data_IF_623700180617
#
_entry.id   IF_623700180617
#
_cell.length_a   1.000
_cell.length_b   1.000
_cell.length_c   1.000
_cell.angle_alpha   90.00
_cell.angle_beta   90.00
_cell.angle_gamma   90.00
#
_symmetry.space_group_name_H-M   'P 1'
#
loop_
_entity.id
_entity.type
_entity.pdbx_description
1 polymer ?
#
# COMPACT_ATOMS: atom_id res chain seq x y z
N UNK A 1 26.65 -3.76 -0.26
CA UNK A 1 26.86 -4.10 -1.70
C UNK A 1 25.60 -4.45 -1.88
N UNK A 2 25.02 -4.31 -3.48
CA UNK A 2 23.49 -4.50 -3.78
C UNK A 2 23.48 -5.92 -4.07
N UNK A 3 22.19 -6.39 -3.41
CA UNK A 3 21.65 -7.59 -4.09
C UNK A 3 22.07 -7.63 -5.62
N UNK A 4 21.91 -8.83 -6.25
CA UNK A 4 22.19 -9.64 -7.61
C UNK A 4 21.51 -10.82 -7.91
N UNK A 5 21.27 -11.23 -8.82
CA UNK A 5 20.67 -12.46 -9.37
C UNK A 5 21.88 -13.65 -9.14
N UNK A 6 23.02 -13.22 -9.32
CA UNK A 6 24.44 -14.62 -8.19
C UNK A 6 23.86 -14.83 -7.10
N UNK A 7 23.95 -13.87 -6.37
CA UNK A 7 23.18 -13.86 -4.69
C UNK A 7 21.76 -14.25 -4.51
N UNK A 8 21.05 -14.28 -5.18
CA UNK A 8 19.78 -15.07 -5.07
C UNK A 8 20.17 -16.41 -5.46
N UNK A 9 20.41 -16.64 -6.15
CA UNK A 9 20.47 -17.73 -6.70
C UNK A 9 21.09 -18.81 -5.87
N UNK A 10 22.55 -18.28 -5.33
CA UNK A 10 23.00 -18.65 -3.88
C UNK A 10 22.32 -19.07 -2.72
N UNK A 11 21.60 -18.14 -2.60
CA UNK A 11 20.53 -17.96 -1.23
C UNK A 11 19.03 -19.16 -1.95
N UNK A 12 18.48 -18.95 -2.75
CA UNK A 12 17.67 -20.05 -3.14
C UNK A 12 18.19 -21.57 -3.37
N UNK A 13 19.63 -21.35 -3.36
CA UNK A 13 20.47 -22.67 -3.69
C UNK A 13 20.28 -23.59 -2.16
N UNK A 14 20.82 -22.56 -1.12
CA UNK A 14 21.19 -22.56 0.29
C UNK A 14 19.92 -23.32 1.10
N UNK A 15 18.60 -22.32 0.87
CA UNK A 15 17.03 -22.67 1.11
C UNK A 15 16.75 -23.72 1.12
N UNK A 16 17.24 -24.49 -0.77
CA UNK A 16 16.79 -25.86 -0.72
C UNK A 16 16.87 -26.62 -0.06
N UNK A 17 19.00 -27.04 -0.19
CA UNK A 17 19.61 -27.59 0.90
C UNK A 17 19.35 -27.88 2.52
N UNK A 18 18.56 -26.97 2.87
CA UNK A 18 18.29 -26.52 4.34
C UNK A 18 17.29 -27.45 4.51
N UNK A 19 16.05 -26.62 3.65
CA UNK A 19 14.16 -26.91 3.81
C UNK A 19 13.96 -28.35 3.26
N UNK A 20 14.88 -28.82 2.53
CA UNK A 20 14.27 -29.75 1.11
C UNK A 20 13.29 -29.63 0.31
N UNK A 21 12.80 -28.14 0.60
CA UNK A 21 11.97 -27.76 -0.41
C UNK A 21 12.58 -27.30 -2.12
N UNK A 22 12.04 -27.14 -2.96
CA UNK A 22 12.45 -26.59 -4.16
C UNK A 22 11.75 -25.40 -4.75
N UNK A 23 10.22 -25.22 -4.12
CA UNK A 23 9.72 -24.49 -4.59
C UNK A 23 9.10 -23.18 -3.19
N UNK A 24 9.67 -21.75 -3.49
CA UNK A 24 9.75 -20.47 -2.43
C UNK A 24 9.09 -19.41 -3.27
N UNK A 25 8.30 -18.80 -2.31
CA UNK A 25 7.79 -17.77 -2.67
C UNK A 25 8.48 -16.58 -2.54
N UNK A 26 8.98 -15.70 -3.22
CA UNK A 26 10.16 -14.61 -3.13
C UNK A 26 9.09 -13.26 -2.97
N UNK A 27 9.22 -12.86 -1.58
CA UNK A 27 8.55 -11.23 -1.95
C UNK A 27 9.69 -10.52 -1.24
N UNK A 28 9.37 -9.53 -0.99
CA UNK A 28 10.28 -8.22 -0.35
C UNK A 28 10.80 -7.70 -1.53
N UNK A 29 11.98 -7.06 -1.18
CA UNK A 29 12.32 -5.81 -2.20
C UNK A 29 13.41 -6.53 -3.66
N UNK A 30 14.37 -8.17 -2.92
CA UNK A 30 14.99 -8.89 -3.78
C UNK A 30 13.94 -9.01 -5.22
N UNK A 31 12.42 -9.33 -5.46
CA UNK A 31 11.65 -9.51 -6.25
C UNK A 31 11.66 -8.49 -7.36
N UNK A 32 12.36 -7.38 -7.26
CA UNK A 32 12.94 -7.00 -8.57
C UNK A 32 13.58 -7.11 -9.66
N UNK A 33 14.47 -8.12 -8.71
CA UNK A 33 15.65 -8.48 -9.79
C UNK A 33 15.30 -9.51 -10.66
N UNK A 34 14.11 -9.90 -10.67
CA UNK A 34 13.16 -10.67 -11.20
C UNK A 34 12.65 -10.15 -12.42
N UNK A 35 11.38 -9.37 -11.87
CA UNK A 35 10.73 -9.07 -12.58
C UNK A 35 11.19 -7.56 -13.55
N UNK A 36 12.14 -7.05 -12.68
CA UNK A 36 12.60 -5.60 -13.43
C UNK A 36 13.54 -5.60 -14.26
N UNK A 37 13.94 -5.45 -15.73
CA UNK A 37 15.35 -5.05 -16.68
C UNK A 37 15.94 -3.81 -15.43
N UNK A 38 15.30 -2.82 -15.63
CA UNK A 38 16.16 -1.46 -15.76
C UNK A 38 15.73 -1.02 -14.10
N UNK A 39 16.49 -1.37 -12.82
CA UNK A 39 16.25 -1.45 -11.66
C UNK A 39 17.45 -0.34 -11.23
N UNK A 40 16.14 0.59 -10.76
CA UNK A 40 17.09 1.83 -9.87
C UNK A 40 18.20 0.93 -8.55
N UNK A 41 19.54 1.43 -8.40
CA UNK A 41 20.49 1.11 -7.41
C UNK A 41 20.01 0.82 -5.95
N UNK A 42 19.08 1.82 -5.74
CA UNK A 42 18.63 2.26 -4.31
C UNK A 42 17.50 1.01 -3.99
N UNK A 43 16.72 0.26 -5.25
CA UNK A 43 15.68 -0.48 -5.04
C UNK A 43 16.48 -2.01 -4.94
N UNK A 44 17.71 -2.07 -5.30
CA UNK A 44 18.65 -3.16 -4.95
C UNK A 44 19.50 -3.14 -3.61
N UNK A 45 19.41 -1.94 -2.74
CA UNK A 45 19.89 -1.75 -1.37
C UNK A 45 19.52 -2.57 -0.44
N UNK A 46 19.24 -4.14 -0.44
CA UNK A 46 18.92 -5.06 0.42
C UNK A 46 20.17 -5.97 0.30
N UNK A 47 20.22 -6.67 1.63
CA UNK A 47 21.33 -7.75 1.35
C UNK A 47 20.67 -8.98 1.73
N UNK A 48 19.07 -8.82 2.13
CA UNK A 48 18.23 -10.20 2.80
C UNK A 48 17.57 -10.34 0.96
N UNK A 49 17.22 -11.85 1.23
CA UNK A 49 15.70 -12.21 -0.11
C UNK A 49 14.53 -12.62 1.39
N UNK A 50 13.37 -12.12 1.47
CA UNK A 50 12.37 -12.63 2.16
C UNK A 50 11.59 -13.54 1.64
N UNK A 51 11.53 -14.71 2.09
CA UNK A 51 11.20 -16.09 1.27
C UNK A 51 10.14 -17.35 2.44
N UNK A 52 9.56 -17.97 1.43
CA UNK A 52 8.77 -18.92 2.27
C UNK A 52 8.68 -20.09 1.53
N UNK A 53 8.47 -21.29 2.11
CA UNK A 53 8.00 -22.60 0.80
C UNK A 53 6.85 -23.02 0.99
N UNK A 54 5.93 -22.45 -0.03
CA UNK A 54 4.55 -23.06 -0.48
C UNK A 54 4.15 -24.43 0.17
N UNK A 55 4.94 -25.09 -0.29
CA UNK A 55 4.62 -26.77 -0.58
C UNK A 55 5.25 -27.54 0.98
N UNK A 56 5.69 -26.91 2.07
CA UNK A 56 6.00 -27.47 3.36
C UNK A 56 4.74 -27.53 4.12
N UNK A 57 4.68 -28.70 4.27
CA UNK A 57 3.86 -29.13 5.76
C UNK A 57 3.69 -28.22 6.97
N UNK A 58 4.59 -27.53 7.14
CA UNK A 58 4.64 -26.90 8.03
C UNK A 58 6.04 -25.11 7.82
N UNK A 59 5.06 -24.57 7.21
CA UNK A 59 5.80 -23.32 6.05
C UNK A 59 6.13 -22.49 7.56
N UNK A 60 5.88 -22.28 9.03
CA UNK A 60 6.41 -21.55 9.85
C UNK A 60 7.58 -22.41 10.14
N UNK A 61 7.30 -23.28 10.79
CA UNK A 61 8.60 -24.51 11.02
C UNK A 61 9.82 -24.09 10.19
N UNK A 62 9.73 -24.37 8.59
CA UNK A 62 10.50 -24.06 7.85
C UNK A 62 11.40 -22.51 7.53
N UNK A 63 10.17 -21.69 7.78
CA UNK A 63 10.53 -19.91 7.82
C UNK A 63 11.51 -20.10 8.79
N UNK A 64 11.05 -20.02 10.21
CA UNK A 64 12.04 -20.10 11.76
C UNK A 64 13.63 -20.52 11.57
N UNK A 65 13.57 -22.13 10.65
CA UNK A 65 14.80 -22.45 10.80
C UNK A 65 15.23 -21.71 8.97
N UNK A 66 14.97 -21.26 8.37
CA UNK A 66 15.60 -21.08 7.16
C UNK A 66 16.30 -19.71 8.23
N UNK A 67 15.59 -18.63 8.58
CA UNK A 67 15.84 -17.65 9.60
C UNK A 67 17.19 -17.60 10.48
N UNK A 68 17.15 -18.75 11.14
CA UNK A 68 17.83 -19.62 12.18
C UNK A 68 19.64 -19.81 11.71
N UNK A 69 19.31 -20.25 10.19
CA UNK A 69 20.91 -20.76 10.14
C UNK A 69 21.30 -20.08 8.44
N UNK A 70 20.54 -19.32 7.68
CA UNK A 70 20.66 -18.22 7.14
C UNK A 70 20.62 -17.08 7.10
N UNK A 71 19.89 -16.77 7.49
CA UNK A 71 19.38 -15.17 8.09
C UNK A 71 20.66 -14.52 8.58
N UNK A 72 20.17 -13.47 9.23
CA UNK A 72 21.10 -12.26 9.38
C UNK A 72 21.93 -12.85 11.01
N UNK A 73 23.09 -12.56 11.54
CA UNK A 73 24.00 -12.77 12.24
C UNK A 73 24.36 -14.24 12.27
N UNK A 74 24.09 -14.81 11.29
CA UNK A 74 24.83 -16.20 11.41
C UNK A 74 26.33 -16.17 10.25
N UNK A 75 27.11 -17.22 10.52
CA UNK A 75 27.98 -17.26 9.93
C UNK A 75 28.21 -17.38 8.12
N UNK A 76 27.08 -17.91 7.85
CA UNK A 76 26.63 -18.31 6.37
C UNK A 76 26.43 -16.93 6.24
N UNK A 77 25.50 -15.96 6.26
CA UNK A 77 25.42 -14.55 6.08
C UNK A 77 26.51 -13.54 5.84
N UNK A 78 27.53 -13.70 7.25
CA UNK A 78 28.62 -12.76 7.37
C UNK A 78 29.64 -13.19 6.31
N UNK A 79 30.09 -14.52 6.06
CA UNK A 79 30.38 -15.03 4.63
C UNK A 79 29.95 -14.71 3.30
N UNK A 80 28.94 -14.75 2.83
CA UNK A 80 28.51 -14.23 1.55
C UNK A 80 27.79 -12.50 1.73
N UNK A 81 28.15 -12.09 2.31
CA UNK A 81 27.52 -10.62 2.80
C UNK A 81 25.94 -10.74 1.75
N UNK A 82 25.07 -11.81 2.57
CA UNK A 82 23.69 -11.65 2.06
C UNK A 82 23.22 -12.88 2.72
N UNK A 83 21.90 -12.73 2.85
CA UNK A 83 21.15 -13.52 3.90
C UNK A 83 19.59 -13.98 3.72
N UNK A 84 18.95 -14.61 4.14
CA UNK A 84 17.24 -14.84 3.80
C UNK A 84 17.13 -14.79 4.87
N UNK A 85 15.77 -13.81 5.17
CA UNK A 85 14.66 -14.14 6.00
C UNK A 85 13.56 -14.56 5.83
N UNK A 86 13.60 -16.04 6.13
CA UNK A 86 12.08 -16.59 6.36
C UNK A 86 10.72 -15.91 6.66
N UNK A 87 9.61 -15.66 5.57
CA UNK A 87 9.02 -15.23 6.18
C UNK A 87 7.36 -16.63 6.11
N UNK A 88 6.60 -15.41 6.69
CA UNK A 88 4.90 -16.36 6.54
C UNK A 88 4.17 -15.66 5.18
N UNK A 89 3.06 -16.63 5.13
CA UNK A 89 2.32 -16.24 4.03
C UNK A 89 1.90 -14.96 3.97
N UNK A 90 1.37 -14.23 5.36
CA UNK A 90 0.34 -13.33 5.90
C UNK A 90 1.72 -12.32 6.26
N UNK A 91 3.07 -12.33 5.64
CA UNK A 91 3.85 -11.66 6.36
C UNK A 91 4.06 -10.18 5.03
N UNK A 92 3.16 -10.72 3.87
CA UNK A 92 3.34 -9.74 2.50
C UNK A 92 2.06 -9.58 2.48
N UNK A 93 1.35 -8.52 2.93
CA UNK A 93 -0.11 -7.95 2.67
C UNK A 93 -0.66 -7.47 1.83
N UNK A 94 -0.87 -8.71 0.56
CA UNK A 94 -0.60 -8.41 -0.46
C UNK A 94 -2.82 -8.73 -1.00
N UNK A 95 -3.05 -8.32 -2.22
CA UNK A 95 -4.22 -8.39 -3.03
C UNK A 95 -4.60 -10.08 -2.80
N UNK A 96 -5.54 -10.61 -2.48
CA UNK A 96 -6.25 -11.68 -2.24
C UNK A 96 -5.92 -12.84 -3.74
N UNK A 97 -5.99 -12.00 -4.67
CA UNK A 97 -5.99 -12.10 -6.44
C UNK A 97 -4.45 -12.47 -6.82
N UNK A 98 -2.91 -12.30 -5.87
CA UNK A 98 -1.87 -11.81 -5.96
C UNK A 98 -1.12 -13.46 -6.72
N UNK A 99 -1.66 -14.52 -6.39
CA UNK A 99 -0.98 -16.17 -6.73
C UNK A 99 -1.58 -15.99 -8.02
N UNK A 100 -2.47 -15.35 -9.45
CA UNK A 100 -2.82 -15.20 -10.54
C UNK A 100 -1.92 -14.28 -11.43
N UNK A 101 -0.56 -13.34 -10.76
CA UNK A 101 0.10 -12.84 -11.13
C UNK A 101 1.40 -12.91 -10.87
N UNK A 102 1.96 -13.66 -10.82
CA UNK A 102 3.22 -14.42 -10.21
C UNK A 102 4.28 -14.92 -11.66
N UNK A 103 5.14 -14.84 -11.44
CA UNK A 103 6.94 -15.10 -12.03
C UNK A 103 7.21 -16.54 -12.24
N UNK A 104 7.45 -17.50 -12.34
CA UNK A 104 8.28 -18.60 -12.13
C UNK A 104 9.71 -17.81 -12.45
N UNK A 105 10.85 -18.00 -11.42
CA UNK A 105 11.56 -17.88 -11.62
C UNK A 105 13.19 -18.82 -11.43
N UNK A 106 13.66 -19.12 -12.75
CA UNK A 106 14.64 -20.25 -12.88
C UNK A 106 16.12 -19.67 -12.95
N UNK A 107 17.14 -19.58 -11.41
CA UNK A 107 18.44 -19.49 -11.86
C UNK A 107 19.28 -19.93 -12.32
N UNK A 108 20.15 -19.81 -13.52
CA UNK A 108 21.18 -21.03 -13.50
C UNK A 108 22.27 -21.31 -12.62
N UNK A 109 22.48 -20.29 -11.66
CA UNK A 109 22.90 -20.92 -10.62
C UNK A 109 22.09 -22.18 -9.48
N UNK A 110 20.57 -22.59 -9.89
CA UNK A 110 20.11 -23.23 -9.13
C UNK A 110 18.90 -23.57 -10.04
N UNK A 111 19.04 -24.30 -10.49
CA UNK A 111 18.00 -24.87 -12.21
C UNK A 111 16.96 -25.67 -11.60
N UNK A 112 16.60 -26.66 -10.24
CA UNK A 112 16.07 -27.17 -9.97
C UNK A 112 15.41 -26.39 -8.68
N UNK A 113 15.90 -25.19 -8.23
CA UNK A 113 14.75 -24.43 -7.81
C UNK A 113 13.85 -23.67 -8.52
N UNK A 114 12.57 -23.24 -7.88
CA UNK A 114 12.33 -22.31 -8.43
C UNK A 114 11.72 -21.40 -7.02
N UNK A 115 11.25 -19.99 -7.61
CA UNK A 115 11.29 -19.21 -6.90
C UNK A 115 9.70 -17.91 -7.47
N UNK A 116 8.80 -18.34 -7.16
CA UNK A 116 7.55 -17.94 -7.73
C UNK A 116 7.38 -16.44 -6.99
N UNK A 117 7.27 -15.76 -7.76
CA UNK A 117 7.99 -14.31 -7.69
C UNK A 117 6.76 -13.33 -7.73
N UNK A 118 5.73 -12.85 -7.19
CA UNK A 118 4.61 -11.38 -7.21
C UNK A 118 4.77 -10.49 -8.40
N UNK A 119 3.52 -10.30 -8.60
CA UNK A 119 3.95 -8.67 -9.63
C UNK A 119 4.68 -7.35 -8.18
N UNK A 120 5.17 -7.06 -9.05
CA UNK A 120 5.77 -5.81 -8.33
C UNK A 120 4.12 -4.80 -7.60
N UNK A 121 3.73 -4.75 -8.31
CA UNK A 121 2.74 -3.60 -7.87
C UNK A 121 1.75 -4.23 -6.47
N UNK A 122 2.23 -5.70 -6.84
CA UNK A 122 1.40 -6.60 -5.41
C UNK A 122 2.21 -6.40 -4.52
N UNK A 123 3.48 -6.04 -4.09
CA UNK A 123 4.39 -6.39 -3.37
C UNK A 123 4.58 -4.72 -3.21
N UNK A 124 4.66 -3.75 -3.89
CA UNK A 124 4.57 -2.77 -3.60
C UNK A 124 3.12 -2.49 -2.74
N UNK A 125 2.00 -2.82 -2.95
CA UNK A 125 0.99 -2.66 -2.02
C UNK A 125 1.51 -3.14 -0.23
N UNK A 126 1.90 -4.12 -0.64
CA UNK A 126 2.66 -4.72 0.62
C UNK A 126 3.56 -4.22 1.69
N UNK A 127 4.56 -3.34 0.59
CA UNK A 127 5.38 -2.16 1.21
C UNK A 127 5.19 -0.70 1.60
N UNK A 128 3.56 -0.93 0.85
CA UNK A 128 3.18 0.86 1.31
C UNK A 128 1.87 0.60 2.16
N UNK A 129 2.09 -0.55 2.88
CA UNK A 129 0.84 -0.89 3.76
C UNK A 129 1.86 -1.05 5.31
N UNK A 130 2.92 -1.74 4.93
CA UNK A 130 4.22 -1.49 6.17
C UNK A 130 5.14 -0.50 6.77
N UNK A 131 4.76 0.41 5.23
CA UNK A 131 5.12 1.92 5.57
C UNK A 131 6.31 2.22 6.28
N UNK A 132 7.47 1.35 6.12
CA UNK A 132 8.78 1.50 7.00
C UNK A 132 9.73 2.38 6.24
N UNK A 133 10.49 3.38 6.78
CA UNK A 133 11.59 4.08 6.12
C UNK A 133 12.50 3.68 4.85
N UNK A 134 12.90 2.42 5.23
CA UNK A 134 13.27 1.61 3.86
C UNK A 134 12.26 1.19 2.59
N UNK A 135 11.34 1.46 2.84
CA UNK A 135 10.10 0.50 2.19
C UNK A 135 9.94 1.96 1.38
N UNK A 136 9.20 3.20 1.74
CA UNK A 136 9.58 4.37 1.42
C UNK A 136 10.39 4.83 0.14
N UNK A 137 11.45 4.72 0.88
CA UNK A 137 12.90 4.74 -0.06
C UNK A 137 12.53 3.88 -1.59
N UNK A 138 11.95 2.55 -0.82
CA UNK A 138 12.06 1.66 -2.25
C UNK A 138 11.33 1.84 -3.32
N UNK A 139 9.54 2.42 -2.45
CA UNK A 139 8.48 2.64 -3.39
C UNK A 139 8.90 3.92 -4.18
N UNK A 140 9.39 5.15 -3.63
CA UNK A 140 9.75 6.36 -4.26
C UNK A 140 10.79 6.34 -5.60
N UNK A 141 11.77 5.30 -5.45
CA UNK A 141 12.57 5.08 -6.26
C UNK A 141 11.70 4.05 -7.82
N UNK A 142 10.50 2.97 -7.45
CA UNK A 142 10.42 2.46 -7.96
C UNK A 142 9.18 2.93 -9.23
N UNK A 143 8.66 4.05 -8.32
CA UNK A 143 7.35 4.98 -9.10
C UNK A 143 8.40 5.89 -10.13
N UNK A 144 8.87 6.86 -9.32
CA UNK A 144 9.76 7.64 -10.35
C UNK A 144 10.66 6.86 -11.38
N UNK A 145 10.81 5.82 -11.48
CA UNK A 145 11.25 4.93 -12.42
C UNK A 145 10.56 4.14 -13.16
N UNK A 146 9.38 4.20 -13.48
CA UNK A 146 8.36 3.00 -13.91
C UNK A 146 8.25 1.41 -13.73
N UNK A 147 9.15 1.79 -12.70
CA UNK A 147 9.30 -0.05 -12.17
C UNK A 147 8.07 -0.61 -11.28
N UNK A 148 7.34 0.41 -10.96
CA UNK A 148 5.99 -0.14 -10.69
C UNK A 148 4.93 1.32 -10.33
N UNK A 149 3.84 1.10 -10.71
CA UNK A 149 2.47 1.90 -11.07
C UNK A 149 1.40 2.39 -10.02
N UNK A 150 1.51 3.48 -9.84
CA UNK A 150 0.35 4.12 -8.72
C UNK A 150 -1.37 3.81 -8.65
N UNK A 151 -1.47 3.86 -10.20
CA UNK A 151 -2.82 3.50 -10.45
C UNK A 151 -3.27 2.31 -10.52
N UNK A 152 -2.26 1.20 -11.20
CA UNK A 152 -2.37 0.31 -10.69
C UNK A 152 -2.43 -0.33 -9.66
N UNK A 153 -1.53 0.11 -8.48
CA UNK A 153 -1.64 -0.30 -7.41
C UNK A 153 -2.88 0.32 -6.42
N UNK A 154 -3.71 1.75 -6.79
CA UNK A 154 -5.05 2.00 -6.53
C UNK A 154 -6.17 1.36 -7.24
N UNK A 155 -5.76 0.41 -8.28
CA UNK A 155 -7.08 -0.53 -8.88
C UNK A 155 -7.29 -2.04 -7.83
N UNK A 156 -5.88 -1.62 -7.00
CA UNK A 156 -5.60 -3.45 -6.50
C UNK A 156 -6.26 -3.54 -4.70
N UNK A 157 -5.69 -1.98 -4.15
CA UNK A 157 -5.95 -1.73 -3.05
C UNK A 157 -7.09 -2.26 -1.93
N UNK A 158 -8.41 -2.27 -3.19
CA UNK A 158 -9.56 -2.91 -2.07
C UNK A 158 -9.72 -4.41 -2.48
N UNK A 159 -8.53 -5.07 -2.77
CA UNK A 159 -8.31 -6.58 -3.14
C UNK A 159 -7.78 -6.85 -2.19
N UNK A 160 -7.03 -6.39 -0.85
CA UNK A 160 -6.36 -6.40 0.39
C UNK A 160 -7.46 -6.94 1.14
N UNK A 161 -7.48 -8.31 1.87
CA UNK A 161 -8.53 -8.64 2.70
C UNK A 161 -8.32 -7.60 3.75
N UNK A 162 -9.47 -7.16 4.16
CA UNK A 162 -9.78 -6.28 5.21
C UNK A 162 -9.23 -6.54 6.91
N UNK A 163 -8.90 -7.92 7.16
CA UNK A 163 -8.32 -8.60 8.13
C UNK A 163 -6.64 -8.42 8.19
N UNK A 164 -6.11 -8.17 7.21
CA UNK A 164 -4.54 -8.30 7.27
C UNK A 164 -4.21 -6.35 7.22
N UNK A 165 -5.95 -5.29 7.48
CA UNK A 165 -5.22 -3.71 7.53
C UNK A 165 -6.15 -3.49 8.13
N UNK A 166 -6.99 -4.52 9.38
CA UNK A 166 -7.71 -3.62 10.69
C UNK A 166 -6.87 -2.60 11.35
N UNK A 167 -5.78 -2.97 11.53
CA UNK A 167 -4.48 -1.94 12.25
C UNK A 167 -4.71 -0.45 11.38
N UNK A 168 -5.10 -0.26 10.28
CA UNK A 168 -4.73 0.97 9.52
C UNK A 168 -6.10 1.33 9.04
N UNK A 169 -6.45 2.67 9.27
CA UNK A 169 -7.61 3.56 9.30
C UNK A 169 -7.71 2.99 7.28
N UNK A 170 -8.58 3.09 6.84
CA UNK A 170 -8.39 3.29 5.41
C UNK A 170 -7.91 4.45 4.78
N UNK A 171 -8.62 6.16 5.33
CA UNK A 171 -7.79 7.56 5.02
C UNK A 171 -6.07 7.35 5.13
N UNK A 172 -5.87 6.34 5.96
CA UNK A 172 -4.17 6.38 5.63
C UNK A 172 -3.69 5.61 5.28
N UNK A 173 -4.13 4.46 4.12
CA UNK A 173 -4.32 3.94 3.19
C UNK A 173 -4.02 4.60 2.15
N UNK A 174 -5.34 5.53 1.71
CA UNK A 174 -5.69 6.44 0.93
C UNK A 174 -4.63 7.44 1.15
N UNK A 175 -4.18 7.98 1.97
CA UNK A 175 -3.17 9.03 2.13
C UNK A 175 -1.74 8.40 1.68
N UNK A 176 -1.45 7.18 1.58
CA UNK A 176 -0.07 6.63 1.05
C UNK A 176 -0.15 6.06 0.10
N UNK A 177 -1.56 6.08 -1.06
CA UNK A 177 -1.23 6.53 -2.27
C UNK A 177 -1.06 7.28 -3.00
N UNK A 178 -2.40 8.52 -2.10
CA UNK A 178 -1.52 10.28 -2.42
C UNK A 178 -0.05 10.17 -3.18
N UNK A 179 0.71 9.56 -1.83
CA UNK A 179 2.21 9.73 -0.99
C UNK A 179 2.95 9.21 -2.81
N UNK A 180 2.60 8.07 -3.31
CA UNK A 180 3.28 7.64 -4.34
C UNK A 180 3.32 8.11 -5.74
N UNK A 181 1.62 9.15 -5.76
CA UNK A 181 1.69 9.86 -6.91
C UNK A 181 2.93 11.07 -6.37
N UNK A 182 3.03 11.86 -5.67
CA UNK A 182 3.97 12.25 -4.99
C UNK A 182 5.73 12.58 -5.41
N UNK A 183 5.80 10.71 -5.16
CA UNK A 183 6.77 10.59 -5.44
C UNK A 183 7.33 10.87 -7.46
N UNK A 184 6.50 10.97 -7.63
CA UNK A 184 6.66 11.11 -9.36
C UNK A 184 6.77 12.75 -9.46
N UNK A 185 6.75 13.98 -8.44
CA UNK A 185 6.81 15.30 -8.48
C UNK A 185 5.55 15.36 -8.99
N UNK A 186 4.43 14.68 -9.41
CA UNK A 186 3.20 15.07 -9.41
C UNK A 186 2.76 16.13 -7.93
N UNK A 187 1.80 16.79 -7.99
CA UNK A 187 1.07 17.40 -6.34
C UNK A 187 0.15 16.72 -5.90
N UNK A 188 0.10 15.39 -6.05
CA UNK A 188 -1.03 14.75 -5.81
C UNK A 188 -2.44 14.93 -5.80
N UNK A 189 -3.44 14.25 -5.12
CA UNK A 189 -4.68 14.78 -5.22
C UNK A 189 -4.88 15.37 -3.69
N UNK A 190 -4.30 15.18 -2.73
CA UNK A 190 -4.62 16.08 -1.36
C UNK A 190 -4.49 17.43 -1.23
N UNK A 191 -3.32 18.08 -2.04
CA UNK A 191 -3.40 19.42 -2.11
C UNK A 191 -4.62 19.89 -2.98
N UNK A 192 -5.51 19.63 -3.82
CA UNK A 192 -6.71 19.59 -4.36
C UNK A 192 -7.76 19.30 -3.69
N UNK A 193 -7.62 18.35 -2.62
CA UNK A 193 -8.50 18.18 -1.88
C UNK A 193 -8.69 19.74 -0.73
N UNK A 194 -7.20 19.62 0.17
CA UNK A 194 -7.40 20.81 0.98
C UNK A 194 -7.47 22.29 0.60
N UNK A 195 -7.86 22.62 -0.98
CA UNK A 195 -8.17 23.92 -1.81
C UNK A 195 -9.77 23.96 -1.81
N UNK A 196 -10.41 22.35 -2.10
CA UNK A 196 -11.91 22.57 -2.40
C UNK A 196 -12.23 22.61 -1.08
N UNK A 197 -11.48 22.08 0.36
CA UNK A 197 -12.47 22.24 1.41
C UNK A 197 -12.05 23.35 1.79
N UNK A 198 -11.30 24.15 1.49
CA UNK A 198 -10.75 25.65 1.89
C UNK A 198 -12.04 26.64 1.49
N UNK A 199 -12.78 26.40 0.50
CA UNK A 199 -13.89 27.14 -0.25
C UNK A 199 -15.42 27.11 -0.08
N UNK A 200 -15.45 25.43 1.16
CA UNK A 200 -16.42 24.77 1.15
C UNK A 200 -17.25 24.73 1.89
N UNK A 201 -18.36 25.00 2.37
CA UNK A 201 -19.28 24.05 3.75
C UNK A 201 -18.83 23.17 4.03
N UNK A 202 -18.63 22.64 5.32
CA UNK A 202 -18.41 21.49 6.04
C UNK A 202 -19.81 21.09 7.20
N UNK A 203 -20.08 20.16 7.02
CA UNK A 203 -20.79 19.66 8.07
C UNK A 203 -21.24 18.19 8.40
N UNK A 204 -22.55 17.43 9.24
CA UNK A 204 -22.51 16.43 9.25
C UNK A 204 -23.43 16.13 8.51
N UNK A 205 -23.12 14.91 7.77
CA UNK A 205 -24.22 14.63 6.19
C UNK A 205 -25.87 13.66 7.13
N UNK A 206 -26.20 13.14 6.21
CA UNK A 206 -27.40 12.77 6.38
C UNK A 206 -27.50 11.28 7.68
N UNK A 207 -26.34 11.10 7.65
CA UNK A 207 -26.04 9.84 8.69
C UNK A 207 -25.46 10.01 10.00
N UNK A 208 -25.03 9.43 11.12
CA UNK A 208 -24.19 9.76 11.78
C UNK A 208 -23.02 8.89 11.29
N UNK A 209 -21.59 9.79 11.49
CA UNK A 209 -19.73 9.21 10.35
C UNK A 209 -19.85 9.50 8.99
N UNK A 210 -21.07 10.30 8.67
CA UNK A 210 -21.15 10.82 7.15
C UNK A 210 -20.50 12.35 7.34
N UNK A 211 -19.85 12.79 6.32
CA UNK A 211 -19.58 14.26 5.89
C UNK A 211 -19.98 14.83 4.75
N UNK A 212 -20.90 15.76 4.74
CA UNK A 212 -21.45 16.68 3.45
C UNK A 212 -20.31 18.19 3.73
N UNK A 213 -19.78 18.05 1.78
CA UNK A 213 -18.83 18.91 1.51
C UNK A 213 -19.43 20.24 0.50
N UNK A 214 -19.80 21.44 0.92
CA UNK A 214 -20.96 21.85 -0.36
C UNK A 214 -20.13 23.32 -0.61
N UNK A 215 -20.08 23.56 -2.27
CA UNK A 215 -19.09 24.43 -2.87
C UNK A 215 -20.59 25.52 -3.32
N UNK A 216 -19.98 26.71 -3.91
CA UNK A 216 -20.44 27.55 -4.41
C UNK A 216 -20.48 27.12 -6.11
N UNK A 217 -21.83 27.21 -6.78
CA UNK A 217 -22.11 27.18 -9.17
C UNK A 217 -22.08 26.08 -9.44
N UNK A 218 -23.25 25.60 -10.15
CA UNK A 218 -23.79 24.41 -10.31
C UNK A 218 -23.47 23.69 -11.93
N UNK A 219 -23.43 24.65 -12.70
CA UNK A 219 -22.91 24.34 -13.68
C UNK A 219 -21.44 24.53 -14.66
N UNK A 220 -20.79 24.59 -13.62
CA UNK A 220 -19.00 24.89 -14.51
C UNK A 220 -18.36 23.50 -14.71
N UNK A 221 -17.44 22.85 -15.58
CA UNK A 221 -17.04 21.45 -15.44
C UNK A 221 -16.32 21.42 -14.26
N UNK A 222 -15.76 22.31 -14.00
CA UNK A 222 -15.40 22.54 -12.30
C UNK A 222 -16.22 21.47 -11.28
N UNK A 223 -16.94 21.17 -11.17
CA UNK A 223 -17.83 20.95 -10.06
C UNK A 223 -17.98 19.37 -10.21
N UNK A 224 -17.94 18.67 -11.14
CA UNK A 224 -17.63 17.15 -11.87
C UNK A 224 -16.42 16.82 -11.39
N UNK A 225 -15.36 17.92 -11.54
CA UNK A 225 -13.67 17.47 -11.32
C UNK A 225 -13.76 17.53 -10.09
N UNK A 226 -14.27 18.49 -8.74
CA UNK A 226 -13.99 18.75 -7.88
C UNK A 226 -14.46 17.44 -7.04
N UNK A 227 -16.04 16.93 -7.70
CA UNK A 227 -16.12 15.50 -6.83
C UNK A 227 -15.60 14.46 -7.03
N UNK A 228 -15.20 14.41 -8.52
CA UNK A 228 -13.67 13.20 -8.82
C UNK A 228 -12.82 13.08 -8.25
N UNK A 229 -12.23 14.64 -7.45
CA UNK A 229 -10.66 14.46 -6.71
C UNK A 229 -11.17 14.05 -5.49
N UNK A 230 -12.58 14.58 -4.78
CA UNK A 230 -13.21 14.28 -3.66
C UNK A 230 -13.70 12.74 -3.23
N UNK A 231 -14.13 12.09 -4.77
CA UNK A 231 -14.33 10.56 -5.00
C UNK A 231 -12.75 9.52 -5.19
N UNK A 232 -11.58 10.38 -5.17
CA UNK A 232 -10.64 9.41 -5.91
C UNK A 232 -9.89 8.88 -4.90
N UNK A 233 -10.27 9.37 -3.24
CA UNK A 233 -9.79 9.02 -2.03
C UNK A 233 -10.98 9.20 -1.22
N UNK A 234 -12.25 8.85 -0.89
CA UNK A 234 -12.97 9.51 -0.25
C UNK A 234 -13.17 9.36 1.26
N UNK A 235 -11.68 8.28 2.04
CA UNK A 235 -11.83 7.83 3.42
C UNK A 235 -10.74 9.13 3.49
N UNK A 236 -10.17 9.49 3.01
CA UNK A 236 -8.90 10.41 3.06
C UNK A 236 -10.08 11.77 3.01
N UNK A 237 -10.69 11.84 1.58
CA UNK A 237 -11.61 13.04 1.53
C UNK A 237 -12.24 13.52 3.17
N UNK A 238 -13.29 12.51 3.27
CA UNK A 238 -13.64 12.09 4.60
C UNK A 238 -13.12 12.52 5.82
N UNK A 239 -11.88 12.41 6.68
CA UNK A 239 -11.07 12.47 7.57
C UNK A 239 -10.81 14.24 7.29
N UNK A 240 -10.05 14.03 6.18
CA UNK A 240 -9.37 15.85 5.89
C UNK A 240 -11.19 16.87 6.13
N UNK A 241 -12.16 16.84 6.03
CA UNK A 241 -13.01 17.29 5.86
C UNK A 241 -13.46 17.39 7.19
N UNK A 242 -13.61 16.44 7.88
CA UNK A 242 -14.30 16.51 9.38
C UNK A 242 -13.11 17.26 10.42
N UNK A 243 -11.48 16.83 10.05
CA UNK A 243 -10.80 18.34 10.51
C UNK A 243 -11.05 19.25 10.22
N UNK A 244 -11.20 19.66 9.04
CA UNK A 244 -11.75 21.01 8.97
C UNK A 244 -12.81 21.58 9.89
N UNK A 245 -13.89 20.77 9.56
CA UNK A 245 -14.76 21.07 9.99
C UNK A 245 -14.95 21.95 11.76
N UNK A 246 -13.98 20.51 12.44
CA UNK A 246 -13.53 20.28 13.78
C UNK A 246 -13.08 22.14 14.25
N UNK A 247 -12.29 22.21 13.06
CA UNK A 247 -11.07 23.69 13.40
C UNK A 247 -12.01 25.09 13.11
N UNK A 248 -12.56 24.98 12.17
CA UNK A 248 -13.57 26.23 11.67
C UNK A 248 -15.05 26.08 12.59
N UNK A 249 -15.51 25.21 13.02
CA UNK A 249 -17.06 25.32 13.60
C UNK A 249 -17.22 24.86 14.69
N UNK A 250 -15.73 25.00 15.95
CA UNK A 250 -15.59 23.90 17.03
C UNK A 250 -16.80 24.47 18.06
N UNK A 251 -17.71 25.37 18.29
CA UNK A 251 -18.93 25.80 19.11
C UNK A 251 -20.42 24.61 18.39
N UNK A 252 -20.24 24.89 17.14
CA UNK A 252 -21.15 24.07 16.54
C UNK A 252 -21.31 22.49 16.08
N UNK A 253 -19.72 22.04 16.19
CA UNK A 253 -19.42 20.54 16.93
C UNK A 253 -19.94 20.32 18.08
N UNK A 254 -19.41 20.52 19.00
CA UNK A 254 -19.72 20.75 20.76
C UNK A 254 -21.31 20.02 20.79
N UNK A 255 -21.94 21.37 20.01
CA UNK A 255 -23.62 21.18 20.02
C UNK A 255 -23.87 20.11 19.37
N UNK A 256 -23.50 19.77 18.60
CA UNK A 256 -23.76 18.79 17.47
C UNK A 256 -23.33 17.29 18.16
N UNK A 257 -22.08 17.43 18.67
CA UNK A 257 -21.94 16.02 19.81
C UNK A 257 -22.90 15.91 20.94
N UNK A 258 -23.00 17.10 21.81
CA UNK A 258 -24.11 17.01 22.53
C UNK A 258 -25.06 16.99 22.52
N UNK A 259 -25.79 17.13 21.17
CA UNK A 259 -27.51 16.49 20.80
C UNK A 259 -27.55 15.22 20.39
N UNK A 260 -26.36 14.42 20.35
CA UNK A 260 -26.42 12.97 19.97
C UNK A 260 -25.95 12.86 18.58
N UNK A 261 -25.13 13.72 17.95
CA UNK A 261 -24.34 13.69 16.78
C UNK A 261 -25.67 13.25 15.27
N UNK A 262 -27.07 14.15 15.57
CA UNK A 262 -27.59 14.14 14.64
C UNK A 262 -27.39 14.21 13.48
N UNK A 263 -27.69 13.76 12.56
CA UNK A 263 -27.81 13.82 10.98
C UNK A 263 -28.51 15.32 10.32
N UNK A 264 -27.83 15.74 9.23
CA UNK A 264 -28.63 16.65 9.00
C UNK A 264 -29.05 16.45 7.72
N UNK A 265 -30.34 16.53 7.14
CA UNK A 265 -30.85 16.55 5.72
C UNK A 265 -30.14 17.68 4.58
N UNK A 266 -30.12 17.49 3.64
CA UNK A 266 -29.69 18.64 2.64
C UNK A 266 -30.49 19.87 3.26
N UNK A 267 -29.75 20.55 2.91
CA UNK A 267 -30.63 22.49 2.58
C UNK A 267 -31.03 22.08 0.89
N UNK A 268 -32.24 21.24 0.56
CA UNK A 268 -32.63 20.91 -0.48
C UNK A 268 -32.76 22.01 -1.07
N UNK A 269 -33.47 23.30 -0.15
CA UNK A 269 -33.83 24.83 -0.67
C UNK A 269 -32.81 25.70 -1.22
N UNK A 270 -31.08 25.31 -1.63
CA UNK A 270 -30.46 26.05 -2.30
C UNK A 270 -29.76 25.27 -3.78
N UNK A 271 -30.82 25.49 -4.46
CA UNK A 271 -30.57 25.57 -5.85
C UNK A 271 -29.50 25.52 -6.79
N UNK A 272 -28.48 25.73 -6.41
CA UNK A 272 -27.52 26.54 -6.86
C UNK A 272 -25.95 25.94 -6.03
N UNK A 273 -25.73 24.64 -5.60
CA UNK A 273 -24.64 24.30 -5.07
C UNK A 273 -24.39 22.86 -5.11
N UNK A 274 -23.12 23.26 -5.77
CA UNK A 274 -22.40 21.86 -6.06
C UNK A 274 -22.22 20.96 -3.97
N UNK A 275 -22.07 19.93 -4.58
CA UNK A 275 -21.96 19.56 -3.20
C UNK A 275 -21.00 17.84 -3.28
N UNK A 276 -20.96 17.30 -2.52
CA UNK A 276 -20.55 15.67 -2.43
C UNK A 276 -21.07 15.27 -0.61
N UNK A 277 -21.31 13.90 -0.58
CA UNK A 277 -21.48 13.57 1.04
C UNK A 277 -19.88 12.03 1.24
N UNK A 278 -19.75 12.03 2.10
CA UNK A 278 -18.45 10.95 1.88
C UNK A 278 -18.85 10.75 3.43
N UNK A 279 -19.12 9.14 2.73
CA UNK A 279 -20.03 8.09 4.11
C UNK A 279 -18.73 7.37 4.63
N UNK A 280 -18.79 6.64 5.74
CA UNK A 280 -18.29 4.88 6.06
C UNK A 280 -18.28 4.57 5.41
N UNK A 281 -17.28 3.96 4.90
CA UNK A 281 -16.86 2.79 3.94
C UNK A 281 -17.46 1.64 5.17
N UNK A 282 -18.19 0.61 4.22
CA UNK A 282 -18.61 -0.47 4.86
C UNK A 282 -17.78 -1.55 4.71
N UNK A 283 -16.85 -1.60 5.76
CA UNK A 283 -15.74 -2.41 6.20
C UNK A 283 -15.93 -3.78 5.69
#
# INVERSE_FOLDING_TARGET
MAMNRAKLDLLLKAAAHRSKQNRFVLVGSAAVLVRAKNIPAVMLMTNEIDIYAPDAEDIEAVSEDLSAFLGEGTVFADVNRCHIDGVSPTTSKMPFDWPSRTLDYHGTGCPDVVAIVPDLNDIAIAKMIAWRDKDQTWLAAGVRNGVIDASTMHGRIDRVPSALTSDIPRHELERRLDEMERFTGRPGTVATIHEILAISRIGPGEDDGSVRIQWGDREEPADAQKQGTLLTYPALAKDLAMKAWRLRNFAEVERWEADGRPGKRPDLDAPSRGWVELREDAS
#
